data_IF_113878148726
#
_entry.id   IF_113878148726
#
_cell.length_a   1.000
_cell.length_b   1.000
_cell.length_c   1.000
_cell.angle_alpha   90.00
_cell.angle_beta   90.00
_cell.angle_gamma   90.00
#
_symmetry.space_group_name_H-M   'P 1'
#
loop_
_entity.id
_entity.type
_entity.pdbx_description
1 polymer ?
#
# COMPACT_ATOMS: atom_id res chain seq x y z
N UNK A 1 43.58 37.07 63.03
CA UNK A 1 43.57 35.87 62.45
C UNK A 1 42.15 35.92 61.97
N UNK A 2 41.52 36.69 60.57
CA UNK A 2 40.10 36.38 60.25
C UNK A 2 39.96 34.87 59.08
N UNK A 3 39.52 33.88 59.64
CA UNK A 3 39.30 32.81 59.17
C UNK A 3 37.70 32.95 57.92
N UNK A 4 38.74 33.32 56.80
CA UNK A 4 37.86 33.74 55.74
C UNK A 4 37.21 32.85 55.60
N UNK A 5 35.70 31.73 55.15
CA UNK A 5 34.59 31.62 54.67
C UNK A 5 35.23 31.42 53.34
N UNK A 6 35.86 30.53 53.37
CA UNK A 6 35.91 29.82 51.75
C UNK A 6 34.56 28.85 51.68
N UNK A 7 34.09 29.54 51.11
CA UNK A 7 32.08 29.22 50.67
C UNK A 7 32.96 28.36 49.30
N UNK A 8 32.85 26.82 49.80
CA UNK A 8 33.08 25.87 48.49
C UNK A 8 31.82 25.94 47.25
N UNK A 9 32.05 27.06 46.30
CA UNK A 9 31.34 27.36 45.48
C UNK A 9 31.01 26.19 44.52
N UNK A 10 29.97 24.95 44.91
CA UNK A 10 29.50 23.87 44.02
C UNK A 10 29.15 24.38 42.65
N UNK A 11 29.81 23.88 41.79
CA UNK A 11 29.45 24.16 40.28
C UNK A 11 28.27 23.42 39.79
N UNK A 12 27.18 24.36 39.69
CA UNK A 12 25.96 23.29 39.62
C UNK A 12 25.89 22.58 38.07
N UNK A 13 25.13 21.28 38.23
CA UNK A 13 25.57 20.73 36.96
C UNK A 13 25.50 21.23 35.60
N UNK A 14 24.64 22.34 35.19
CA UNK A 14 25.01 22.58 33.87
C UNK A 14 26.13 23.63 33.50
N UNK A 15 26.29 23.59 34.41
CA UNK A 15 27.82 24.63 33.86
C UNK A 15 28.94 23.89 33.97
N UNK A 16 28.41 22.33 34.12
CA UNK A 16 30.23 21.16 34.40
C UNK A 16 29.34 20.34 32.75
N UNK A 17 28.44 20.30 32.49
CA UNK A 17 27.85 19.88 31.31
C UNK A 17 27.90 20.79 30.14
N UNK A 18 27.98 21.91 30.26
CA UNK A 18 28.60 23.28 29.50
C UNK A 18 29.57 22.84 29.08
N UNK A 19 30.39 22.88 29.65
CA UNK A 19 31.94 22.90 29.59
C UNK A 19 32.58 22.42 29.06
N UNK A 20 31.98 20.31 29.51
CA UNK A 20 31.96 18.92 28.70
C UNK A 20 32.04 18.97 27.25
N UNK A 21 30.30 20.01 26.73
CA UNK A 21 29.98 19.99 25.78
C UNK A 21 31.01 20.96 25.11
N UNK A 22 31.54 22.00 25.39
CA UNK A 22 32.24 22.85 24.37
C UNK A 22 33.85 22.13 24.44
N UNK A 23 34.12 21.20 25.26
CA UNK A 23 35.63 20.28 25.36
C UNK A 23 35.33 19.68 24.35
N UNK A 24 34.39 18.60 24.12
CA UNK A 24 33.81 18.08 22.78
C UNK A 24 33.48 18.68 21.58
N UNK A 25 33.38 19.81 21.27
CA UNK A 25 33.28 20.65 20.05
C UNK A 25 31.63 20.66 20.01
N UNK A 26 30.94 20.04 20.47
CA UNK A 26 29.24 20.04 20.39
C UNK A 26 28.77 21.53 21.00
N UNK A 27 29.22 22.32 20.40
CA UNK A 27 28.52 23.96 20.42
C UNK A 27 27.16 24.04 20.44
N UNK A 28 26.34 22.95 20.28
CA UNK A 28 24.62 23.53 20.43
C UNK A 28 24.10 22.42 20.90
N UNK A 29 24.59 21.03 22.22
CA UNK A 29 24.05 20.62 22.76
C UNK A 29 23.41 21.27 23.82
N UNK A 30 22.12 21.31 24.26
CA UNK A 30 21.51 21.14 25.50
C UNK A 30 21.67 20.81 26.74
N UNK A 31 22.24 22.41 27.54
CA UNK A 31 22.55 21.57 29.14
C UNK A 31 21.02 21.81 29.87
N UNK A 32 20.17 22.23 29.35
CA UNK A 32 18.69 22.34 30.41
C UNK A 32 17.86 21.47 29.80
N UNK A 33 17.13 21.07 30.16
CA UNK A 33 15.52 20.17 29.99
C UNK A 33 14.54 21.31 29.83
N UNK A 34 14.39 22.29 28.70
CA UNK A 34 13.57 22.62 28.13
C UNK A 34 12.29 22.21 27.24
N UNK A 35 11.15 22.17 28.11
CA UNK A 35 10.08 22.06 27.50
C UNK A 35 9.53 22.81 26.58
N UNK A 36 9.03 22.20 25.48
CA UNK A 36 8.81 23.83 24.56
C UNK A 36 9.81 23.51 23.44
N UNK A 37 10.53 23.08 23.46
CA UNK A 37 11.88 23.16 22.07
C UNK A 37 11.45 22.47 20.41
N UNK A 38 11.17 23.81 19.83
CA UNK A 38 10.96 23.11 18.32
C UNK A 38 11.73 22.21 17.57
N UNK A 39 11.56 21.54 16.86
CA UNK A 39 12.70 20.93 15.76
C UNK A 39 13.94 22.13 14.96
N UNK A 40 14.77 21.71 15.44
CA UNK A 40 15.53 22.60 13.90
C UNK A 40 14.90 22.40 12.85
N UNK A 41 14.60 23.83 11.95
CA UNK A 41 14.49 24.41 10.79
C UNK A 41 14.99 23.55 9.70
N UNK A 42 14.76 22.51 9.51
CA UNK A 42 15.68 21.76 8.33
C UNK A 42 15.31 21.84 6.85
N UNK A 43 16.15 22.63 6.35
CA UNK A 43 15.50 23.09 4.69
C UNK A 43 15.57 21.82 3.94
N UNK A 44 14.30 21.49 3.18
CA UNK A 44 14.50 20.23 2.20
C UNK A 44 14.18 21.10 0.65
N UNK A 45 15.03 19.93 -0.01
CA UNK A 45 15.19 20.56 -1.34
C UNK A 45 14.53 19.75 -2.23
N UNK A 46 13.70 20.01 -3.43
CA UNK A 46 12.92 19.42 -4.49
C UNK A 46 13.21 18.08 -4.33
N UNK A 47 12.53 17.01 -4.07
CA UNK A 47 12.99 15.94 -4.62
C UNK A 47 13.38 15.07 -3.16
N UNK A 48 13.57 15.66 -2.15
CA UNK A 48 14.01 15.03 -0.49
C UNK A 48 12.55 14.22 -0.16
N UNK A 49 13.01 13.14 0.69
CA UNK A 49 11.75 12.29 1.34
C UNK A 49 12.58 12.65 2.13
N UNK A 50 11.76 12.93 3.43
CA UNK A 50 12.05 12.98 5.15
C UNK A 50 10.51 12.21 5.82
N UNK A 51 10.92 12.13 7.03
CA UNK A 51 10.03 11.39 8.36
C UNK A 51 9.68 12.82 9.55
N UNK A 52 8.43 13.21 9.18
CA UNK A 52 7.87 14.19 10.05
C UNK A 52 6.88 13.51 10.62
N UNK A 53 6.29 13.57 11.92
CA UNK A 53 5.22 13.35 12.79
C UNK A 53 4.33 11.99 12.07
N UNK A 54 5.10 10.86 11.81
CA UNK A 54 4.75 9.45 11.65
C UNK A 54 4.56 9.79 10.22
N UNK A 55 5.12 10.63 9.37
CA UNK A 55 4.32 10.55 7.90
C UNK A 55 5.42 10.70 7.08
N UNK A 56 5.61 10.31 5.49
CA UNK A 56 6.45 10.79 4.54
C UNK A 56 6.42 12.18 3.88
N UNK A 57 7.46 12.89 3.61
CA UNK A 57 6.94 14.18 2.87
C UNK A 57 7.75 14.13 1.93
N UNK A 58 7.68 14.74 0.76
CA UNK A 58 7.89 15.15 -0.30
C UNK A 58 8.13 16.35 -0.64
N UNK A 59 8.65 17.33 -1.15
CA UNK A 59 8.55 18.48 -2.09
C UNK A 59 8.53 17.91 -3.38
N UNK A 60 7.60 18.22 -4.56
CA UNK A 60 6.57 18.26 -5.56
C UNK A 60 6.33 19.33 -6.15
N UNK A 61 6.54 19.89 -7.22
CA UNK A 61 6.23 21.48 -7.75
C UNK A 61 6.51 22.88 -6.56
N UNK A 62 7.51 22.72 -5.80
CA UNK A 62 7.46 23.61 -4.62
C UNK A 62 6.28 23.03 -3.57
N UNK A 63 5.64 22.29 -4.14
CA UNK A 63 4.62 21.77 -2.69
C UNK A 63 4.95 20.77 -1.75
N UNK A 64 4.64 20.90 -0.31
CA UNK A 64 4.98 19.34 0.29
C UNK A 64 3.93 18.70 -0.03
N UNK A 65 4.16 17.83 -0.30
CA UNK A 65 3.15 16.59 -0.45
C UNK A 65 3.41 15.58 0.35
N UNK A 66 2.37 14.62 1.26
CA UNK A 66 2.71 13.71 1.94
C UNK A 66 2.58 12.62 1.00
N UNK A 67 3.58 11.69 0.75
CA UNK A 67 3.40 10.59 0.08
C UNK A 67 2.73 9.64 1.02
N UNK A 68 2.13 8.60 0.52
CA UNK A 68 0.69 7.56 0.93
C UNK A 68 1.08 6.76 0.17
N UNK A 69 0.75 5.49 1.14
CA UNK A 69 1.08 4.27 0.16
C UNK A 69 0.06 4.24 -1.06
N UNK A 70 -1.50 4.72 -0.67
CA UNK A 70 -2.79 4.86 -1.79
C UNK A 70 -1.94 5.58 -2.87
N UNK A 71 -0.71 6.12 -3.06
CA UNK A 71 -0.30 7.41 -3.79
C UNK A 71 -0.08 6.61 -5.36
N UNK A 72 0.70 5.26 -5.09
CA UNK A 72 0.96 4.88 -6.20
C UNK A 72 -0.03 4.18 -6.96
N UNK A 73 -1.40 3.70 -6.37
CA UNK A 73 -2.28 3.12 -6.94
C UNK A 73 -3.30 4.47 -7.48
N UNK A 74 -3.08 5.21 -6.60
CA UNK A 74 -3.73 6.76 -7.53
C UNK A 74 -3.67 6.81 -9.13
N UNK A 75 -2.37 7.46 -8.96
CA UNK A 75 -1.41 7.47 -10.23
C UNK A 75 -1.61 6.10 -11.32
N UNK A 76 -1.57 4.79 -10.97
CA UNK A 76 -2.11 3.64 -11.85
C UNK A 76 -3.61 3.47 -12.39
N UNK A 77 -4.45 4.32 -11.82
CA UNK A 77 -5.60 4.68 -11.97
C UNK A 77 -6.25 5.61 -12.55
N UNK A 78 -5.61 7.12 -12.59
CA UNK A 78 -6.11 8.04 -12.93
C UNK A 78 -5.65 7.81 -14.38
N UNK A 79 -6.76 8.10 -14.91
CA UNK A 79 -6.60 8.38 -16.68
C UNK A 79 -6.05 9.83 -17.49
N UNK A 80 -5.54 9.42 -18.16
CA UNK A 80 -4.53 10.67 -18.69
C UNK A 80 -5.76 11.49 -19.55
N UNK A 81 -5.43 12.64 -20.08
CA UNK A 81 -6.10 13.24 -20.86
C UNK A 81 -5.59 12.82 -22.47
N UNK A 82 -4.39 12.33 -22.55
CA UNK A 82 -4.01 11.87 -23.71
C UNK A 82 -3.52 10.42 -24.16
N UNK A 83 -3.95 9.69 -24.91
CA UNK A 83 -3.95 8.49 -24.86
C UNK A 83 -1.92 8.56 -24.85
N UNK A 84 -2.06 7.10 -24.43
CA UNK A 84 -0.21 7.12 -24.73
C UNK A 84 0.57 6.58 -25.89
N UNK A 85 -1.02 5.66 -26.52
CA UNK A 85 -0.39 5.18 -28.10
C UNK A 85 -0.73 6.24 -29.08
N UNK A 86 -2.10 7.23 -29.14
CA UNK A 86 -1.88 7.66 -30.53
C UNK A 86 -2.10 9.06 -29.89
N UNK A 87 -1.95 9.53 -28.69
CA UNK A 87 -1.57 10.92 -28.42
C UNK A 87 -3.38 11.76 -28.71
N UNK A 88 -4.42 11.06 -29.06
CA UNK A 88 -5.37 12.14 -28.98
C UNK A 88 -6.20 12.02 -27.48
N UNK A 89 -7.32 13.16 -27.38
CA UNK A 89 -8.06 13.63 -26.08
C UNK A 89 -8.81 12.19 -26.10
N UNK A 90 -8.77 11.89 -24.27
CA UNK A 90 -9.15 10.76 -24.31
C UNK A 90 -10.95 10.98 -23.71
N UNK A 91 -12.01 9.96 -24.22
CA UNK A 91 -13.46 10.55 -23.84
C UNK A 91 -13.40 9.53 -22.95
N UNK A 92 -14.71 9.50 -22.10
CA UNK A 92 -15.64 9.05 -20.92
C UNK A 92 -15.59 7.76 -21.32
N UNK A 93 -15.76 7.05 -22.46
CA UNK A 93 -15.97 5.75 -22.73
C UNK A 93 -14.43 4.98 -22.97
N UNK A 94 -13.33 5.85 -23.07
CA UNK A 94 -12.17 4.93 -23.17
C UNK A 94 -11.93 4.70 -21.70
N UNK A 95 -12.41 5.19 -20.41
CA UNK A 95 -12.10 4.58 -19.02
C UNK A 95 -11.84 2.69 -19.00
N UNK A 96 -12.95 2.35 -19.30
CA UNK A 96 -12.83 0.81 -18.93
C UNK A 96 -11.79 0.18 -19.86
N UNK A 97 -11.33 0.71 -21.23
CA UNK A 97 -9.92 0.43 -22.34
C UNK A 97 -8.91 0.97 -21.19
N UNK A 98 -8.63 1.65 -21.00
CA UNK A 98 -7.49 2.49 -20.34
C UNK A 98 -6.92 1.67 -19.02
N UNK A 99 -7.95 1.17 -18.02
CA UNK A 99 -8.05 0.53 -16.96
C UNK A 99 -7.20 -1.08 -16.86
N UNK A 100 -7.99 -1.42 -18.35
CA UNK A 100 -7.41 -3.20 -18.86
C UNK A 100 -6.02 -2.84 -19.42
N UNK A 101 -5.70 -2.18 -20.51
CA UNK A 101 -5.41 -2.46 -21.71
C UNK A 101 -4.19 -1.10 -21.70
N UNK A 102 -4.36 -0.30 -20.93
CA UNK A 102 -3.44 1.35 -21.41
C UNK A 102 -3.92 2.26 -21.94
N UNK A 103 -4.66 1.66 -23.10
CA UNK A 103 -5.08 2.56 -24.38
C UNK A 103 -6.60 2.81 -24.75
N UNK A 104 -6.83 3.77 -25.34
CA UNK A 104 -8.08 4.13 -25.88
C UNK A 104 -8.69 3.38 -27.11
N UNK A 105 -9.97 2.88 -26.79
CA UNK A 105 -11.08 2.34 -27.59
C UNK A 105 -10.71 2.24 -28.82
N UNK A 106 -10.43 3.62 -29.63
CA UNK A 106 -9.70 3.55 -31.14
C UNK A 106 -8.27 2.72 -31.28
N UNK A 107 -7.58 2.93 -30.33
CA UNK A 107 -6.42 1.97 -30.29
C UNK A 107 -7.31 0.26 -29.94
N UNK A 108 -7.84 0.26 -29.09
CA UNK A 108 -7.82 -1.31 -29.01
C UNK A 108 -9.11 -1.97 -30.26
N UNK A 109 -10.17 -0.97 -30.69
CA UNK A 109 -10.52 -1.63 -32.36
C UNK A 109 -9.55 -1.89 -33.27
N UNK A 110 -8.67 -1.00 -33.39
CA UNK A 110 -7.44 -1.41 -34.11
C UNK A 110 -6.36 -2.62 -34.00
N UNK A 111 -6.38 -3.10 -32.75
CA UNK A 111 -5.50 -4.08 -32.60
C UNK A 111 -6.92 -5.75 -32.72
N UNK A 112 -8.05 -5.33 -32.39
CA UNK A 112 -9.28 -6.22 -32.74
C UNK A 112 -9.06 -6.78 -34.27
N UNK A 113 -8.85 -5.67 -35.44
CA UNK A 113 -8.89 -5.62 -36.35
C UNK A 113 -7.86 -5.93 -36.74
N UNK A 114 -6.43 -6.06 -36.38
CA UNK A 114 -5.21 -6.47 -36.62
C UNK A 114 -5.19 -8.20 -36.59
N UNK A 115 -5.62 -8.36 -35.32
CA UNK A 115 -6.11 -9.77 -34.85
C UNK A 115 -6.54 -10.25 -35.89
N UNK A 116 -7.86 -10.08 -36.17
CA UNK A 116 -8.86 -10.51 -36.88
C UNK A 116 -8.59 -10.63 -39.13
N UNK A 117 -7.82 -9.64 -39.31
CA UNK A 117 -7.02 -9.79 -40.52
C UNK A 117 -5.39 -10.83 -40.57
N UNK A 118 -4.98 -11.01 -38.84
CA UNK A 118 -3.98 -12.12 -38.97
C UNK A 118 -4.95 -13.22 -38.72
N UNK A 119 -5.95 -13.94 -38.29
CA UNK A 119 -7.02 -15.06 -38.07
C UNK A 119 -6.80 -15.31 -36.77
N UNK A 120 -6.23 -14.82 -35.95
CA UNK A 120 -5.66 -15.25 -34.35
C UNK A 120 -6.89 -14.10 -33.37
N UNK A 121 -7.91 -13.86 -33.79
CA UNK A 121 -9.13 -13.19 -32.74
C UNK A 121 -9.42 -14.34 -32.03
N UNK A 122 -9.57 -15.66 -32.56
CA UNK A 122 -10.46 -16.75 -31.50
C UNK A 122 -9.08 -17.22 -30.33
N UNK A 123 -8.03 -17.22 -30.79
CA UNK A 123 -7.16 -17.71 -29.58
C UNK A 123 -6.51 -16.66 -28.99
N UNK A 124 -6.59 -16.10 -29.22
CA UNK A 124 -5.87 -14.36 -28.42
C UNK A 124 -7.27 -14.32 -27.58
N UNK A 125 -8.60 -14.55 -27.21
CA UNK A 125 -9.81 -14.61 -26.54
C UNK A 125 -9.48 -15.85 -25.83
N UNK A 126 -9.28 -16.76 -26.69
CA UNK A 126 -9.38 -18.34 -25.75
C UNK A 126 -8.31 -18.32 -24.64
N UNK A 127 -6.81 -17.87 -25.12
CA UNK A 127 -6.04 -17.22 -24.08
C UNK A 127 -5.64 -16.76 -23.17
N UNK A 128 -6.88 -15.71 -22.93
CA UNK A 128 -6.93 -14.99 -22.26
C UNK A 128 -8.36 -15.01 -21.31
N UNK A 129 -9.59 -16.15 -21.99
CA UNK A 129 -10.64 -17.21 -20.95
C UNK A 129 -9.64 -17.97 -20.49
N UNK A 130 -8.98 -19.06 -20.85
CA UNK A 130 -8.31 -20.09 -19.99
C UNK A 130 -7.57 -19.58 -18.54
N UNK A 131 -6.95 -18.24 -19.11
CA UNK A 131 -6.17 -17.67 -18.01
C UNK A 131 -7.06 -17.05 -16.97
N UNK A 132 -8.72 -16.47 -17.19
CA UNK A 132 -9.44 -15.95 -16.11
C UNK A 132 -9.95 -17.24 -15.64
N UNK A 133 -9.88 -18.30 -16.46
CA UNK A 133 -10.81 -19.84 -15.85
C UNK A 133 -9.43 -20.43 -14.54
N UNK A 134 -8.40 -20.07 -15.04
CA UNK A 134 -7.13 -20.72 -14.03
C UNK A 134 -6.83 -19.79 -12.70
N UNK A 135 -7.28 -18.30 -12.71
CA UNK A 135 -7.18 -17.29 -12.12
C UNK A 135 -8.75 -17.58 -10.91
N UNK A 136 -9.40 -17.84 -11.41
CA UNK A 136 -10.60 -17.97 -10.60
C UNK A 136 -10.79 -19.75 -10.13
N UNK A 137 -10.29 -20.57 -10.26
CA UNK A 137 -9.81 -22.11 -9.91
C UNK A 137 -9.05 -22.04 -8.37
N UNK A 138 -8.21 -20.67 -8.49
CA UNK A 138 -7.03 -20.88 -7.60
C UNK A 138 -7.63 -19.89 -6.58
N UNK A 139 -8.44 -18.49 -7.18
CA UNK A 139 -9.36 -18.06 -5.87
C UNK A 139 -10.35 -18.55 -5.23
N UNK A 140 -10.39 -19.64 -5.75
CA UNK A 140 -11.78 -20.28 -5.01
C UNK A 140 -11.35 -21.28 -4.25
N UNK A 141 -10.03 -21.90 -4.58
CA UNK A 141 -9.17 -22.65 -3.48
C UNK A 141 -9.02 -21.94 -2.05
N UNK A 142 -8.11 -20.68 -2.69
CA UNK A 142 -8.00 -19.88 -1.47
C UNK A 142 -9.09 -19.72 -0.43
N UNK A 143 -9.94 -19.20 -1.19
CA UNK A 143 -11.04 -19.09 -0.34
C UNK A 143 -11.68 -20.02 0.32
N UNK A 144 -11.75 -21.06 -0.10
CA UNK A 144 -12.38 -22.52 0.59
C UNK A 144 -10.93 -23.26 1.66
N UNK A 145 -9.88 -22.77 1.28
CA UNK A 145 -8.78 -22.56 2.75
C UNK A 145 -8.73 -22.22 3.72
N UNK A 146 -9.26 -20.79 3.37
CA UNK A 146 -9.66 -19.81 4.42
C UNK A 146 -10.79 -19.70 5.06
N UNK A 147 -11.94 -20.35 4.59
CA UNK A 147 -13.14 -20.40 4.98
C UNK A 147 -13.15 -21.78 6.19
N UNK A 148 -12.02 -23.11 5.59
CA UNK A 148 -11.31 -24.14 6.50
C UNK A 148 -11.04 -23.49 8.00
N UNK A 149 -10.23 -22.45 8.02
CA UNK A 149 -9.16 -22.09 8.93
C UNK A 149 -10.03 -21.32 9.56
N UNK A 150 -10.85 -20.30 9.10
CA UNK A 150 -11.86 -19.44 10.28
C UNK A 150 -12.50 -20.62 11.09
N UNK A 151 -12.60 -20.10 12.35
CA UNK A 151 -13.11 -20.94 13.55
C UNK A 151 -14.60 -20.28 13.79
N UNK A 152 -15.11 -21.44 13.90
CA UNK A 152 -16.17 -20.61 14.68
C UNK A 152 -16.36 -20.02 16.11
N UNK A 153 -16.06 -18.53 16.23
CA UNK A 153 -15.71 -17.80 17.31
C UNK A 153 -17.14 -17.18 17.64
N UNK A 154 -17.65 -17.76 18.81
CA UNK A 154 -19.27 -17.18 19.21
C UNK A 154 -19.47 -15.93 18.17
N UNK A 155 -21.10 -16.36 17.53
CA UNK A 155 -22.00 -15.05 17.16
C UNK A 155 -22.64 -14.25 18.42
N UNK A 156 -22.44 -13.36 18.67
CA UNK A 156 -23.06 -12.61 19.48
C UNK A 156 -25.51 -12.28 18.71
N UNK A 157 -25.75 -13.05 19.33
CA UNK A 157 -27.16 -12.59 18.47
C UNK A 157 -27.95 -11.78 19.31
N UNK A 158 -28.53 -10.81 18.14
CA UNK A 158 -29.43 -9.10 18.38
C UNK A 158 -29.74 -9.10 20.27
N UNK A 159 -29.74 -10.66 20.42
CA UNK A 159 -30.55 -11.00 22.19
C UNK A 159 -29.67 -11.07 22.94
N UNK A 160 -28.65 -10.45 22.71
CA UNK A 160 -27.14 -10.90 23.54
C UNK A 160 -26.96 -12.43 23.63
N UNK A 161 -27.48 -13.31 23.15
CA UNK A 161 -27.05 -14.79 23.41
C UNK A 161 -26.14 -15.05 22.68
N UNK A 162 -24.86 -15.64 23.43
CA UNK A 162 -23.90 -16.16 22.68
C UNK A 162 -24.08 -17.91 21.61
N UNK A 163 -24.53 -17.58 20.32
CA UNK A 163 -24.38 -18.96 19.77
C UNK A 163 -22.53 -19.35 19.21
N UNK A 164 -22.78 -20.66 19.59
CA UNK A 164 -21.31 -21.78 18.90
C UNK A 164 -22.45 -22.72 18.34
N UNK A 165 -21.90 -22.37 17.06
CA UNK A 165 -22.24 -23.71 15.56
C UNK A 165 -21.46 -24.38 16.74
N UNK A 166 -21.65 -25.94 16.91
CA UNK A 166 -20.99 -27.19 17.73
C UNK A 166 -21.16 -27.88 16.08
N UNK A 167 -19.96 -27.93 14.82
CA UNK A 167 -20.53 -29.04 14.11
C UNK A 167 -18.61 -28.57 13.26
N UNK A 168 -17.69 -29.76 13.64
CA UNK A 168 -16.58 -29.77 12.57
C UNK A 168 -16.73 -30.07 11.41
N UNK A 169 -16.61 -29.40 10.15
CA UNK A 169 -16.70 -29.57 8.70
C UNK A 169 -15.83 -30.41 8.35
N UNK A 170 -16.23 -31.40 7.63
CA UNK A 170 -15.88 -32.45 6.86
C UNK A 170 -14.90 -31.89 5.86
N UNK A 171 -13.45 -32.12 6.18
CA UNK A 171 -12.54 -31.44 5.47
C UNK A 171 -12.60 -32.29 4.07
N UNK A 172 -12.81 -33.87 3.94
CA UNK A 172 -12.76 -34.75 3.01
C UNK A 172 -13.59 -34.06 2.06
N UNK A 173 -14.63 -34.46 2.41
CA UNK A 173 -16.15 -33.71 1.63
C UNK A 173 -15.56 -32.41 1.07
N UNK A 174 -15.63 -31.73 1.48
CA UNK A 174 -15.28 -30.40 1.08
C UNK A 174 -13.98 -29.89 0.17
N UNK A 175 -12.96 -30.78 -0.09
CA UNK A 175 -12.08 -31.07 -0.64
C UNK A 175 -12.10 -31.73 -2.13
N UNK A 176 -13.43 -32.71 -1.99
CA UNK A 176 -13.79 -33.49 -2.93
C UNK A 176 -14.98 -32.77 -3.90
N UNK A 177 -15.56 -31.96 -3.23
CA UNK A 177 -15.91 -30.50 -3.81
C UNK A 177 -15.74 -29.66 -4.85
N UNK A 178 -14.46 -29.50 -3.93
CA UNK A 178 -13.55 -28.17 -4.55
C UNK A 178 -12.80 -28.58 -5.89
N UNK A 179 -12.36 -30.45 -6.03
CA UNK A 179 -11.83 -30.98 -7.11
C UNK A 179 -12.84 -31.29 -8.20
N UNK A 180 -14.35 -31.32 -7.86
CA UNK A 180 -15.37 -31.67 -8.62
C UNK A 180 -15.63 -29.80 -9.41
N UNK A 181 -15.64 -29.17 -8.38
CA UNK A 181 -15.48 -27.71 -9.39
C UNK A 181 -14.45 -27.15 -10.27
N UNK A 182 -13.36 -27.30 -9.58
CA UNK A 182 -12.52 -27.45 -10.50
C UNK A 182 -12.41 -28.01 -11.94
N UNK A 183 -12.81 -29.68 -11.80
CA UNK A 183 -12.79 -29.96 -12.75
C UNK A 183 -13.40 -29.69 -14.31
N UNK A 184 -15.17 -29.66 -13.18
CA UNK A 184 -16.15 -28.16 -14.37
C UNK A 184 -15.73 -27.51 -15.02
N UNK A 185 -15.12 -26.72 -14.24
CA UNK A 185 -14.67 -25.87 -14.66
C UNK A 185 -13.23 -25.56 -15.56
N UNK A 186 -12.47 -26.66 -15.49
CA UNK A 186 -11.58 -26.76 -16.83
C UNK A 186 -12.11 -27.46 -18.31
N UNK A 187 -13.87 -28.24 -18.02
CA UNK A 187 -14.43 -28.38 -19.02
C UNK A 187 -14.80 -26.68 -19.96
N UNK A 188 -14.35 -25.90 -19.57
CA UNK A 188 -14.56 -25.04 -19.80
C UNK A 188 -14.02 -24.31 -20.57
N UNK A 189 -12.32 -24.66 -20.76
CA UNK A 189 -11.87 -24.39 -21.47
C UNK A 189 -11.15 -24.76 -23.47
N UNK A 190 -11.01 -24.11 -23.68
CA UNK A 190 -11.36 -23.97 -25.54
C UNK A 190 -9.86 -24.52 -25.84
#
# INVERSE_FOLDING_TARGET
MKNESILKKEFQKKDVERLRNLMKGKYGEKTRSSVGFSKADKHYEEGDVWKSDGRTWTIKDGIKQNITKLDKAKKTHIMPLLCPKCSKLMKRVDKPYYNTSKHCLNCHAKFEDQLKKEGKYEEHYNKINDKIIDKRIEEFKVFVEEKLRESNDSFISENGEVEKWIGKLDKDRVMEYVELVSDKLNTFKS
#
